data_IF_275386543348
#
_entry.id   IF_275386543348
#
_cell.length_a   1.000
_cell.length_b   1.000
_cell.length_c   1.000
_cell.angle_alpha   90.00
_cell.angle_beta   90.00
_cell.angle_gamma   90.00
#
_symmetry.space_group_name_H-M   'P 1'
#
loop_
_entity.id
_entity.type
_entity.pdbx_description
1 polymer ?
#
# COMPACT_ATOMS: atom_id res chain seq x y z
N UNK A 1 -30.88 48.16 52.73
CA UNK A 1 -30.38 48.43 51.55
C UNK A 1 -28.70 47.79 51.87
N UNK A 2 -28.40 47.65 52.90
CA UNK A 2 -26.66 47.20 52.96
C UNK A 2 -25.95 45.68 52.77
N UNK A 3 -27.48 45.03 52.54
CA UNK A 3 -27.18 43.90 52.38
C UNK A 3 -27.23 43.36 50.91
N UNK A 4 -27.64 44.14 50.34
CA UNK A 4 -28.53 44.09 48.62
C UNK A 4 -27.10 44.57 48.03
N UNK A 5 -26.47 45.56 48.49
CA UNK A 5 -25.22 46.01 47.73
C UNK A 5 -23.70 44.84 48.08
N UNK A 6 -24.17 44.40 49.21
CA UNK A 6 -22.74 42.83 49.05
C UNK A 6 -23.41 41.14 48.01
N UNK A 7 -24.79 41.62 47.62
CA UNK A 7 -24.69 40.33 46.96
C UNK A 7 -24.53 40.75 45.20
N UNK A 8 -24.53 42.14 45.04
CA UNK A 8 -24.53 42.70 43.09
C UNK A 8 -22.72 42.95 43.22
N UNK A 9 -22.29 43.08 44.55
CA UNK A 9 -21.19 42.77 44.48
C UNK A 9 -20.07 41.43 44.23
N UNK A 10 -20.99 40.52 44.50
CA UNK A 10 -20.35 39.43 44.45
C UNK A 10 -21.08 38.67 43.29
N UNK A 11 -21.71 39.24 42.54
CA UNK A 11 -22.34 38.72 41.38
C UNK A 11 -21.47 39.31 40.31
N UNK A 12 -21.48 40.40 40.64
CA UNK A 12 -20.19 41.24 39.20
C UNK A 12 -18.73 40.66 39.37
N UNK A 13 -18.37 40.00 40.68
CA UNK A 13 -17.06 39.57 40.73
C UNK A 13 -16.81 37.73 40.06
N UNK A 14 -18.01 37.23 39.92
CA UNK A 14 -17.51 35.96 38.51
C UNK A 14 -17.65 36.28 37.32
N UNK A 15 -17.98 37.23 37.03
CA UNK A 15 -17.56 37.69 35.09
C UNK A 15 -16.14 38.25 34.86
N UNK A 16 -15.26 38.28 35.86
CA UNK A 16 -13.97 38.41 35.42
C UNK A 16 -12.85 36.74 35.71
N UNK A 17 -14.23 35.96 35.18
CA UNK A 17 -13.19 34.07 34.65
C UNK A 17 -12.03 34.94 33.62
N UNK A 18 -11.09 35.89 33.54
CA UNK A 18 -10.12 35.44 32.27
C UNK A 18 -10.18 33.90 31.41
N UNK A 19 -10.80 33.92 30.23
CA UNK A 19 -10.52 33.58 29.39
C UNK A 19 -8.78 34.02 28.85
N UNK A 20 -7.89 32.91 29.79
CA UNK A 20 -6.79 32.37 29.18
C UNK A 20 -6.59 32.29 27.80
N UNK A 21 -6.45 32.51 26.99
CA UNK A 21 -6.06 31.77 25.62
C UNK A 21 -5.75 30.89 26.20
N UNK A 22 -5.89 29.53 25.39
CA UNK A 22 -5.13 28.01 25.63
C UNK A 22 -4.18 28.66 24.58
N UNK A 23 -2.96 28.23 25.20
CA UNK A 23 -1.73 28.28 24.40
C UNK A 23 -1.79 27.35 23.29
N UNK A 24 -2.30 28.39 22.33
CA UNK A 24 -2.28 27.47 20.41
C UNK A 24 -1.23 26.79 20.64
N UNK A 25 -0.96 25.69 19.94
CA UNK A 25 0.54 25.05 19.85
C UNK A 25 0.37 25.40 18.28
N UNK A 26 1.20 26.74 18.24
CA UNK A 26 1.59 26.84 17.15
C UNK A 26 2.87 25.81 17.04
N UNK A 27 2.89 25.12 16.36
CA UNK A 27 4.50 24.45 15.76
C UNK A 27 4.73 25.02 14.40
N UNK A 28 5.72 25.97 13.98
CA UNK A 28 5.85 26.88 12.83
C UNK A 28 5.85 26.04 11.77
N UNK A 29 6.59 24.71 11.74
CA UNK A 29 6.60 23.50 11.17
C UNK A 29 5.66 23.07 10.56
N UNK A 30 5.29 23.37 9.14
CA UNK A 30 4.43 22.24 8.60
C UNK A 30 5.03 20.97 8.22
N UNK A 31 4.54 19.90 8.75
CA UNK A 31 5.38 18.30 8.37
C UNK A 31 4.92 17.70 7.49
N UNK A 32 5.01 16.69 6.87
CA UNK A 32 4.76 15.54 5.76
C UNK A 32 4.67 14.07 6.33
N UNK A 33 3.41 13.63 5.94
CA UNK A 33 3.95 12.20 6.67
C UNK A 33 3.17 11.36 5.36
N UNK A 34 3.62 10.33 5.32
CA UNK A 34 2.76 9.10 4.03
C UNK A 34 1.48 8.63 5.07
N UNK A 35 0.08 8.58 4.73
CA UNK A 35 -0.78 8.25 5.21
C UNK A 35 -0.89 6.69 4.86
N UNK A 36 -0.73 5.72 5.61
CA UNK A 36 -0.42 3.85 5.39
C UNK A 36 -2.20 3.48 6.20
N UNK A 37 -2.93 4.29 6.18
CA UNK A 37 -4.50 4.11 6.73
C UNK A 37 -4.85 5.00 7.91
N UNK A 38 -6.06 4.98 8.35
CA UNK A 38 -6.59 5.97 9.05
C UNK A 38 -6.07 5.93 10.77
N UNK A 39 -5.57 6.23 11.26
CA UNK A 39 -5.84 6.90 12.51
C UNK A 39 -4.65 5.83 13.25
N UNK A 40 -3.62 5.62 12.76
CA UNK A 40 -2.83 4.20 13.74
C UNK A 40 -1.32 5.45 14.39
N UNK A 41 -1.45 4.82 15.33
CA UNK A 41 -0.24 5.33 16.10
C UNK A 41 1.25 4.89 15.40
N UNK A 42 2.20 5.63 15.73
CA UNK A 42 3.39 5.63 15.76
C UNK A 42 3.94 3.88 15.84
N UNK A 43 3.44 3.13 17.04
CA UNK A 43 3.61 2.45 17.99
C UNK A 43 2.80 0.86 16.53
N UNK A 44 1.87 0.87 15.95
CA UNK A 44 0.93 0.45 14.99
C UNK A 44 1.52 0.52 13.78
N UNK A 45 2.20 0.82 13.35
CA UNK A 45 2.98 1.22 11.68
C UNK A 45 3.66 0.17 11.75
N UNK A 46 3.78 -0.44 10.95
CA UNK A 46 4.61 -1.99 10.85
C UNK A 46 5.38 -1.68 9.46
N UNK A 47 6.51 -2.70 9.03
CA UNK A 47 7.32 -2.02 7.82
C UNK A 47 5.88 -2.59 6.57
N UNK A 48 5.56 -3.76 6.55
CA UNK A 48 4.21 -3.80 5.63
C UNK A 48 3.15 -2.76 5.39
N UNK A 49 3.20 -2.22 6.13
CA UNK A 49 2.41 -0.81 5.28
C UNK A 49 3.17 0.51 4.81
N UNK A 50 4.17 0.47 4.89
CA UNK A 50 5.35 1.56 4.31
C UNK A 50 5.13 0.38 2.94
N UNK A 51 5.56 -0.61 2.60
CA UNK A 51 5.62 -1.19 1.54
C UNK A 51 4.55 -1.64 0.50
N UNK A 52 4.47 -1.06 -0.47
CA UNK A 52 3.55 -1.57 -1.56
C UNK A 52 4.57 -2.40 -3.03
N UNK A 53 3.26 -3.15 -3.48
CA UNK A 53 3.89 -3.23 -4.99
C UNK A 53 2.93 -3.30 -5.91
N UNK A 54 3.83 -2.95 -7.15
CA UNK A 54 3.00 -2.90 -8.46
C UNK A 54 3.47 -3.82 -9.53
N UNK A 55 2.79 -4.83 -9.67
CA UNK A 55 3.31 -5.26 -11.52
C UNK A 55 2.00 -4.85 -12.45
N UNK A 56 3.16 -4.74 -13.38
CA UNK A 56 2.59 -4.27 -14.43
C UNK A 56 1.48 -5.11 -15.49
N UNK A 57 1.97 -6.17 -15.25
CA UNK A 57 1.44 -8.12 -15.42
C UNK A 57 -0.14 -7.93 -15.06
N UNK A 58 -0.20 -7.54 -13.52
CA UNK A 58 -1.47 -7.73 -12.54
C UNK A 58 -2.53 -6.63 -13.20
N UNK A 59 -1.93 -5.35 -13.26
CA UNK A 59 -2.76 -4.21 -12.91
C UNK A 59 -2.96 -3.31 -14.27
N UNK A 60 -2.46 -3.61 -15.27
CA UNK A 60 -1.69 -2.45 -16.44
C UNK A 60 -2.33 -3.30 -17.53
N UNK A 61 -3.17 -3.26 -18.35
CA UNK A 61 -3.60 -3.76 -19.82
C UNK A 61 -2.67 -3.66 -20.91
N UNK A 62 -2.75 -4.76 -21.22
CA UNK A 62 -1.51 -5.23 -22.48
C UNK A 62 -1.55 -4.19 -23.56
N UNK A 63 0.07 -3.58 -23.63
CA UNK A 63 0.29 -2.55 -24.33
C UNK A 63 0.13 -1.27 -23.68
N UNK A 64 -0.26 -0.83 -22.63
CA UNK A 64 0.06 -0.11 -21.83
C UNK A 64 1.58 0.12 -20.97
N UNK A 65 2.19 1.53 -21.26
CA UNK A 65 3.75 1.67 -20.81
C UNK A 65 3.79 2.21 -19.76
N UNK A 66 2.46 2.49 -19.11
CA UNK A 66 2.88 3.74 -17.87
C UNK A 66 1.69 3.04 -16.62
N UNK A 67 1.23 3.30 -15.42
CA UNK A 67 0.65 3.25 -14.64
C UNK A 67 0.73 4.37 -13.70
N UNK A 68 0.08 4.40 -13.21
CA UNK A 68 -0.40 5.81 -11.43
C UNK A 68 -0.42 5.12 -10.39
N UNK A 69 0.79 5.07 -9.34
CA UNK A 69 0.13 4.77 -8.00
C UNK A 69 -0.23 6.14 -7.31
N UNK A 70 -1.22 5.84 -6.85
CA UNK A 70 -1.21 6.76 -5.56
C UNK A 70 -1.04 7.36 -4.00
N UNK A 71 -0.32 8.03 -3.81
CA UNK A 71 -0.12 7.72 -2.18
C UNK A 71 -1.01 8.83 -1.77
N UNK A 72 -1.13 8.97 -0.83
CA UNK A 72 -1.89 9.75 0.41
C UNK A 72 -1.05 10.67 1.77
N UNK A 73 -1.35 11.46 1.59
CA UNK A 73 -0.42 12.33 2.57
C UNK A 73 -0.73 13.26 3.65
N UNK A 74 -0.54 13.03 5.00
CA UNK A 74 -1.19 13.96 5.72
C UNK A 74 -0.04 14.85 5.76
N UNK A 75 -0.49 16.42 6.08
CA UNK A 75 -0.27 17.64 6.98
C UNK A 75 -0.35 17.87 8.47
N UNK A 76 0.45 17.63 9.10
CA UNK A 76 0.72 17.82 10.83
C UNK A 76 1.56 19.77 10.95
N UNK A 77 0.50 20.50 11.76
CA UNK A 77 0.77 21.75 11.45
C UNK A 77 -0.34 22.77 11.20
N UNK A 78 0.39 24.23 10.87
CA UNK A 78 -0.56 25.19 10.46
C UNK A 78 -0.67 24.92 9.13
N UNK A 79 -2.45 24.89 8.92
CA UNK A 79 -3.09 24.51 7.21
C UNK A 79 -2.31 26.21 6.51
N UNK A 80 -2.13 25.73 5.28
CA UNK A 80 -1.86 26.91 4.12
C UNK A 80 -3.44 27.84 3.89
N UNK A 81 -3.37 29.02 3.81
CA UNK A 81 -3.98 29.80 2.80
C UNK A 81 -4.37 29.48 1.51
N UNK A 82 -2.91 29.67 1.01
CA UNK A 82 -2.61 29.33 -0.79
C UNK A 82 -2.25 27.64 -0.86
N UNK A 83 -2.08 27.16 -1.71
CA UNK A 83 -1.87 26.09 -2.49
C UNK A 83 -0.48 25.87 -2.58
N UNK A 84 0.66 25.09 -1.46
CA UNK A 84 1.56 24.56 -1.07
C UNK A 84 2.32 23.55 -1.79
N UNK A 85 3.21 24.26 -2.22
CA UNK A 85 4.06 23.02 -3.42
C UNK A 85 4.72 21.93 -2.25
N UNK A 86 4.67 20.68 -2.54
CA UNK A 86 5.66 19.65 -1.86
C UNK A 86 6.49 18.80 -2.92
N UNK A 87 7.31 18.40 -2.68
CA UNK A 87 8.62 17.80 -3.18
C UNK A 87 8.86 16.26 -2.68
N UNK A 88 9.24 15.49 -3.29
CA UNK A 88 9.69 13.77 -3.20
C UNK A 88 11.09 14.35 -3.65
N UNK A 89 11.76 13.00 -2.78
CA UNK A 89 12.66 12.13 -3.38
C UNK A 89 12.91 10.76 -2.95
N UNK A 90 13.84 10.24 -4.28
CA UNK A 90 14.38 8.71 -4.38
C UNK A 90 14.97 8.51 -3.23
N UNK A 91 15.32 7.73 -1.79
CA UNK A 91 16.04 7.12 -1.18
C UNK A 91 16.29 5.41 -1.96
N UNK A 92 17.93 5.95 -1.94
CA UNK A 92 18.63 4.09 -2.02
C UNK A 92 18.51 3.64 -1.36
N UNK A 93 18.33 1.97 -1.58
CA UNK A 93 17.79 0.95 -0.84
C UNK A 93 18.92 -0.12 -0.92
N UNK A 94 20.31 -0.41 -0.45
CA UNK A 94 21.48 -1.07 0.01
C UNK A 94 20.89 -2.43 -0.36
N UNK A 95 21.89 -3.51 -1.38
CA UNK A 95 21.52 -4.68 -1.68
C UNK A 95 20.30 -4.53 -2.63
N UNK A 96 19.66 -3.94 -3.37
CA UNK A 96 18.59 -4.14 -3.89
C UNK A 96 18.71 -3.71 -5.08
N UNK A 97 18.12 -3.91 -6.57
CA UNK A 97 18.35 -3.08 -7.64
C UNK A 97 17.15 -1.91 -7.37
N UNK A 98 17.62 -0.65 -7.34
CA UNK A 98 16.60 0.47 -7.41
C UNK A 98 16.17 0.97 -8.92
N UNK A 99 15.11 1.48 -8.42
CA UNK A 99 14.20 2.10 -9.68
C UNK A 99 15.38 3.31 -10.17
N UNK A 100 15.13 3.63 -11.35
CA UNK A 100 15.77 4.50 -12.25
C UNK A 100 14.72 5.71 -12.81
N UNK A 101 14.89 6.50 -12.25
CA UNK A 101 13.98 7.72 -12.88
C UNK A 101 14.15 7.83 -14.34
N UNK A 102 13.31 8.40 -14.65
CA UNK A 102 13.10 8.37 -16.54
C UNK A 102 13.17 7.31 -16.81
N UNK A 103 13.23 6.09 -16.39
CA UNK A 103 13.51 4.56 -16.91
C UNK A 103 12.06 3.74 -16.25
N UNK A 104 12.25 3.47 -15.03
CA UNK A 104 11.10 2.73 -14.29
C UNK A 104 10.07 4.16 -13.75
N UNK A 105 10.17 5.36 -13.49
CA UNK A 105 9.24 6.16 -13.25
C UNK A 105 9.09 7.59 -14.13
N UNK A 106 8.19 8.31 -13.78
CA UNK A 106 8.57 9.97 -14.17
C UNK A 106 9.55 10.24 -13.00
N UNK A 107 11.01 11.11 -13.41
CA UNK A 107 11.47 11.96 -12.11
C UNK A 107 10.31 13.00 -11.43
N UNK A 108 10.31 12.93 -9.96
CA UNK A 108 9.79 13.47 -9.07
C UNK A 108 9.65 15.04 -9.36
N UNK A 109 10.73 15.36 -9.98
CA UNK A 109 10.87 16.97 -10.50
C UNK A 109 10.89 17.43 -11.75
N UNK A 110 10.06 16.37 -12.59
CA UNK A 110 9.60 16.65 -13.83
C UNK A 110 8.53 17.41 -13.57
N UNK A 111 8.49 18.48 -14.56
CA UNK A 111 7.46 19.26 -14.87
C UNK A 111 6.25 18.93 -14.98
N UNK A 112 5.85 17.87 -15.26
CA UNK A 112 4.74 17.26 -15.85
C UNK A 112 4.00 17.19 -14.20
N UNK A 113 4.45 16.81 -13.18
CA UNK A 113 4.39 16.82 -12.07
C UNK A 113 3.88 17.67 -11.24
N UNK A 114 4.55 18.77 -11.22
CA UNK A 114 4.31 20.11 -10.84
C UNK A 114 2.93 20.44 -9.89
N UNK A 115 2.02 20.22 -10.92
CA UNK A 115 0.17 20.41 -10.98
C UNK A 115 0.19 19.41 -9.67
N UNK A 116 0.15 18.37 -9.25
CA UNK A 116 0.10 17.40 -8.84
C UNK A 116 0.62 17.23 -7.34
N UNK A 117 1.99 17.48 -7.35
CA UNK A 117 2.36 17.73 -6.19
C UNK A 117 2.81 19.53 -5.36
N UNK A 118 1.14 19.17 -4.91
CA UNK A 118 0.38 20.40 -4.53
C UNK A 118 -0.37 19.89 -2.51
N UNK A 119 0.26 20.39 -1.57
CA UNK A 119 -1.23 20.59 -1.46
C UNK A 119 -2.30 21.78 -1.09
N UNK A 120 -3.17 21.63 -0.92
CA UNK A 120 -4.01 22.54 -1.63
C UNK A 120 -4.53 23.32 -0.50
N UNK A 121 -5.19 24.17 -0.06
CA UNK A 121 -5.38 26.00 0.24
C UNK A 121 -6.21 24.86 1.48
N UNK A 122 -5.83 25.30 2.77
CA UNK A 122 -7.02 24.69 3.67
C UNK A 122 -6.91 23.34 4.04
N UNK A 123 -6.06 22.41 3.14
CA UNK A 123 -6.21 20.86 2.91
C UNK A 123 -4.89 20.35 4.62
N UNK A 124 -5.89 19.28 4.68
CA UNK A 124 -4.93 18.74 5.84
C UNK A 124 -4.70 17.56 5.48
N UNK A 125 -4.76 17.15 3.96
CA UNK A 125 -4.25 16.42 2.86
C UNK A 125 -3.65 16.01 1.56
N UNK A 126 -3.21 15.59 0.97
CA UNK A 126 -2.65 15.71 -0.36
C UNK A 126 -3.01 14.14 -1.16
N UNK A 127 -2.96 13.67 -2.35
CA UNK A 127 -2.81 12.86 -2.82
C UNK A 127 -2.25 13.18 -4.16
N UNK A 128 -1.06 12.36 -4.26
CA UNK A 128 -0.05 12.29 -5.08
C UNK A 128 0.52 10.98 -6.15
N UNK A 129 0.64 11.48 -7.29
CA UNK A 129 0.69 10.46 -8.35
C UNK A 129 2.03 10.11 -8.54
N UNK A 130 2.80 8.73 -8.14
CA UNK A 130 3.79 8.16 -8.79
C UNK A 130 3.38 7.70 -10.19
N UNK A 131 3.77 7.96 -10.99
CA UNK A 131 3.87 7.36 -12.40
C UNK A 131 4.61 6.37 -12.72
N UNK A 132 4.82 5.45 -12.86
CA UNK A 132 5.40 3.93 -12.98
C UNK A 132 5.41 3.85 -14.66
N UNK A 133 6.64 3.43 -14.97
CA UNK A 133 6.89 3.43 -16.27
C UNK A 133 7.57 1.71 -17.08
N UNK A 134 6.94 1.03 -17.72
CA UNK A 134 6.39 0.00 -18.09
C UNK A 134 7.92 -0.34 -18.71
N UNK A 135 8.92 -1.02 -18.16
CA UNK A 135 10.21 -1.08 -18.69
C UNK A 135 10.63 -2.03 -18.87
N UNK A 136 11.17 -2.71 -20.44
CA UNK A 136 11.28 -4.37 -20.36
C UNK A 136 12.28 -5.37 -19.21
N UNK A 137 13.56 -4.23 -18.67
CA UNK A 137 13.96 -4.79 -17.88
C UNK A 137 13.40 -5.38 -16.39
N UNK A 138 11.81 -5.06 -16.03
CA UNK A 138 10.79 -5.12 -15.33
C UNK A 138 10.64 -6.59 -15.60
N UNK A 139 10.79 -7.27 -16.61
CA UNK A 139 9.97 -8.87 -16.64
C UNK A 139 11.55 -9.53 -16.20
N UNK A 140 12.55 -8.91 -16.40
CA UNK A 140 13.76 -9.47 -16.05
C UNK A 140 14.12 -9.83 -14.52
N UNK A 141 13.17 -9.07 -13.65
CA UNK A 141 12.90 -8.85 -12.00
C UNK A 141 12.34 -7.44 -11.73
N UNK A 142 12.20 -7.32 -10.21
CA UNK A 142 11.73 -5.98 -10.05
C UNK A 142 13.05 -5.18 -9.34
N UNK A 143 12.34 -3.97 -9.19
CA UNK A 143 13.29 -2.81 -8.74
C UNK A 143 12.87 -2.14 -7.62
N UNK A 144 13.36 -1.48 -6.16
CA UNK A 144 12.56 -1.08 -5.42
C UNK A 144 13.07 0.77 -5.77
N UNK A 145 11.55 1.49 -5.45
CA UNK A 145 11.48 2.58 -4.94
C UNK A 145 11.27 3.02 -4.20
N UNK A 146 12.22 3.38 -3.45
CA UNK A 146 11.62 3.93 -2.00
C UNK A 146 12.00 5.30 -2.10
N UNK A 147 10.93 5.97 -1.76
CA UNK A 147 10.42 7.50 -1.60
C UNK A 147 10.47 8.11 -0.20
N UNK A 148 10.89 9.26 -0.27
CA UNK A 148 11.03 10.06 0.98
C UNK A 148 10.00 11.90 0.54
N UNK A 149 10.19 12.68 1.56
CA UNK A 149 9.92 13.99 1.15
C UNK A 149 11.21 14.70 1.21
N UNK A 150 11.15 15.43 0.37
CA UNK A 150 12.14 16.34 0.41
C UNK A 150 11.85 18.05 0.80
N UNK A 151 12.56 18.13 1.80
CA UNK A 151 12.25 19.55 2.71
C UNK A 151 12.60 20.83 1.37
N UNK A 152 11.11 21.77 1.94
CA UNK A 152 11.41 22.80 1.43
C UNK A 152 11.04 24.23 1.77
N UNK A 153 10.38 25.01 1.38
CA UNK A 153 10.46 26.45 2.44
C UNK A 153 8.63 26.27 3.18
N UNK A 154 8.12 25.24 2.42
CA UNK A 154 6.94 25.42 2.77
C UNK A 154 6.36 23.74 4.11
N UNK A 155 7.60 22.81 3.98
CA UNK A 155 7.25 21.47 4.42
C UNK A 155 8.76 21.14 4.95
N UNK A 156 8.50 20.33 5.85
CA UNK A 156 9.64 19.62 6.51
C UNK A 156 9.32 17.86 6.70
N UNK A 157 10.07 17.01 6.49
CA UNK A 157 10.13 15.73 6.77
C UNK A 157 9.38 15.53 8.40
N UNK A 158 7.89 14.74 8.44
CA UNK A 158 7.05 14.17 9.71
C UNK A 158 8.36 13.84 10.59
N UNK A 159 6.92 12.35 10.90
CA UNK A 159 7.81 11.29 11.94
C UNK A 159 8.27 10.05 11.16
N UNK A 160 9.66 9.81 11.52
CA UNK A 160 10.41 8.70 10.93
C UNK A 160 9.76 7.49 10.40
N UNK A 161 8.44 7.61 11.02
CA UNK A 161 7.98 5.76 10.87
C UNK A 161 7.01 6.32 9.62
N UNK A 162 6.33 7.38 9.47
CA UNK A 162 5.55 7.94 8.26
C UNK A 162 5.97 8.62 7.47
N UNK A 163 7.84 8.40 7.01
CA UNK A 163 8.55 9.19 6.63
C UNK A 163 8.91 8.93 5.19
N UNK A 164 8.88 7.74 4.81
CA UNK A 164 8.88 6.46 3.83
C UNK A 164 8.28 5.66 3.25
N UNK A 165 8.10 5.42 2.06
CA UNK A 165 7.28 4.64 1.22
C UNK A 165 8.11 3.67 0.14
N UNK A 166 7.78 2.70 0.46
CA UNK A 166 8.44 1.93 -0.74
C UNK A 166 7.62 0.97 -2.05
N UNK A 167 8.32 0.97 -2.53
CA UNK A 167 7.29 0.30 -4.04
C UNK A 167 8.33 -0.59 -4.76
N UNK A 168 7.77 -2.15 -4.48
CA UNK A 168 8.25 -2.79 -5.50
C UNK A 168 7.66 -2.79 -6.91
N UNK A 169 8.32 -2.29 -8.24
CA UNK A 169 7.82 -2.80 -9.02
C UNK A 169 8.37 -3.64 -10.00
N UNK A 170 7.60 -4.47 -10.83
CA UNK A 170 7.69 -5.22 -11.69
C UNK A 170 7.24 -5.94 -12.92
N UNK A 171 6.99 -6.47 -14.02
CA UNK A 171 6.38 -6.69 -15.02
C UNK A 171 5.93 -8.46 -15.33
N UNK A 172 6.27 -8.60 -13.84
CA UNK A 172 5.86 -10.10 -13.41
C UNK A 172 5.07 -10.53 -12.62
N UNK A 173 4.11 -11.75 -12.01
CA UNK A 173 3.45 -11.91 -10.94
C UNK A 173 4.35 -11.94 -10.07
N UNK A 174 4.03 -11.33 -9.13
CA UNK A 174 5.14 -11.66 -7.72
C UNK A 174 4.25 -11.94 -6.36
N UNK A 175 4.91 -12.43 -5.62
CA UNK A 175 4.20 -13.14 -4.46
C UNK A 175 3.43 -12.32 -3.89
N UNK A 176 2.02 -11.65 -3.81
CA UNK A 176 1.36 -11.12 -2.46
C UNK A 176 1.40 -11.07 -0.93
N UNK A 177 1.64 -10.01 -0.62
CA UNK A 177 2.25 -10.08 0.83
C UNK A 177 0.76 -10.91 1.98
N UNK A 178 -0.27 -10.79 1.12
CA UNK A 178 -1.17 -11.39 1.65
C UNK A 178 -1.47 -12.96 1.99
N UNK A 179 -0.63 -13.03 0.62
CA UNK A 179 -0.73 -14.53 0.70
C UNK A 179 -0.16 -15.55 1.95
N UNK A 180 1.36 -14.59 2.51
CA UNK A 180 1.38 -15.38 3.94
C UNK A 180 1.08 -15.08 5.11
N UNK A 181 -0.11 -13.53 5.28
CA UNK A 181 -0.78 -13.49 5.89
C UNK A 181 -1.63 -13.79 6.04
N UNK A 182 -2.36 -14.45 5.15
CA UNK A 182 -3.76 -15.43 5.12
C UNK A 182 -3.30 -16.87 4.52
N UNK A 183 -2.07 -17.55 4.97
CA UNK A 183 -1.30 -18.92 5.04
C UNK A 183 -1.83 -19.19 4.04
N UNK A 184 -2.23 -18.78 2.88
CA UNK A 184 -2.76 -19.53 1.58
C UNK A 184 -1.63 -20.92 1.29
N UNK A 185 -0.64 -21.22 1.66
CA UNK A 185 -0.25 -22.50 1.33
C UNK A 185 -0.70 -23.27 1.85
N UNK A 186 -1.85 -23.34 2.75
CA UNK A 186 -2.54 -24.56 3.26
C UNK A 186 -3.86 -24.32 3.07
N UNK A 187 -4.12 -23.37 2.06
CA UNK A 187 -5.51 -24.08 0.83
C UNK A 187 -5.04 -24.54 -0.54
N UNK A 188 -3.63 -23.95 -1.02
CA UNK A 188 -3.56 -23.59 -2.61
C UNK A 188 -2.34 -23.80 -2.69
N UNK A 189 -1.30 -24.79 -1.68
CA UNK A 189 -0.10 -24.73 -1.94
C UNK A 189 0.99 -23.77 -2.10
N UNK A 190 2.53 -24.42 -2.00
CA UNK A 190 3.09 -23.27 -1.91
C UNK A 190 3.07 -22.61 -3.41
N UNK A 191 3.18 -21.14 -3.08
CA UNK A 191 2.88 -19.97 -4.32
C UNK A 191 4.12 -20.29 -5.73
N UNK A 192 3.31 -20.00 -6.77
CA UNK A 192 3.79 -20.07 -7.89
C UNK A 192 3.50 -18.94 -8.84
N UNK A 193 4.28 -18.50 -9.66
CA UNK A 193 4.01 -17.86 -10.80
C UNK A 193 3.18 -17.76 -11.92
N UNK A 194 3.14 -19.17 -12.38
CA UNK A 194 2.72 -20.29 -13.27
C UNK A 194 0.93 -20.26 -12.36
N UNK A 195 1.61 -21.11 -11.01
CA UNK A 195 -0.22 -21.16 -10.18
C UNK A 195 -0.95 -19.83 -10.08
N UNK A 196 -0.28 -18.91 -10.36
CA UNK A 196 -0.88 -17.62 -9.94
C UNK A 196 -1.30 -16.86 -11.08
N UNK A 197 -0.90 -17.27 -12.45
CA UNK A 197 -1.07 -16.91 -13.59
C UNK A 197 -2.57 -17.83 -13.93
N UNK A 198 -2.53 -19.28 -13.57
CA UNK A 198 -3.30 -20.20 -13.82
C UNK A 198 -5.02 -19.60 -13.20
N UNK A 199 -4.80 -19.61 -11.51
CA UNK A 199 -5.74 -19.01 -10.75
C UNK A 199 -6.74 -17.40 -11.75
N UNK A 200 -5.89 -16.25 -11.80
CA UNK A 200 -6.28 -15.25 -12.53
C UNK A 200 -7.13 -15.44 -13.43
N UNK A 201 -6.74 -16.61 -14.49
CA UNK A 201 -7.07 -17.50 -15.89
C UNK A 201 -8.43 -17.67 -15.19
N UNK A 202 -8.39 -18.41 -14.71
CA UNK A 202 -9.91 -19.18 -14.18
C UNK A 202 -10.82 -18.87 -13.67
N UNK A 203 -10.68 -17.63 -12.57
CA UNK A 203 -11.50 -16.81 -11.90
C UNK A 203 -11.86 -15.29 -12.62
N UNK A 204 -10.88 -15.02 -13.34
CA UNK A 204 -10.87 -13.55 -14.12
C UNK A 204 -10.14 -12.65 -13.08
N UNK A 205 -9.92 -12.97 -11.65
CA UNK A 205 -9.35 -12.54 -10.55
C UNK A 205 -7.73 -11.97 -10.58
N UNK A 206 -7.48 -11.14 -9.43
CA UNK A 206 -5.74 -10.46 -9.90
C UNK A 206 -5.64 -11.55 -8.80
N UNK A 207 -6.06 -11.78 -8.03
CA UNK A 207 -4.96 -12.63 -7.02
C UNK A 207 -4.41 -11.42 -6.04
N UNK A 208 -4.38 -10.75 -6.22
CA UNK A 208 -3.44 -9.85 -5.40
C UNK A 208 -3.73 -9.09 -4.27
N UNK A 209 -3.12 -8.63 -3.30
CA UNK A 209 -3.76 -7.90 -1.98
C UNK A 209 -4.54 -7.75 -1.60
N UNK A 210 -5.30 -7.04 -2.73
CA UNK A 210 -6.64 -6.22 -2.48
C UNK A 210 -7.88 -7.21 -2.50
N UNK A 211 -7.42 -8.31 -3.72
CA UNK A 211 -8.43 -8.92 -3.74
C UNK A 211 -8.34 -10.40 -2.67
N UNK A 212 -7.33 -10.99 -2.08
CA UNK A 212 -6.95 -11.57 -1.24
C UNK A 212 -7.71 -11.09 0.32
N UNK A 213 -7.55 -9.90 0.68
CA UNK A 213 -7.79 -8.91 1.43
C UNK A 213 -9.73 -9.49 1.52
N UNK A 214 -10.18 -9.25 0.17
CA UNK A 214 -11.61 -9.28 0.09
C UNK A 214 -12.05 -10.76 0.71
N UNK A 215 -11.57 -11.97 0.95
CA UNK A 215 -11.77 -12.83 1.03
C UNK A 215 -11.24 -13.51 2.65
N UNK A 216 -10.66 -12.78 2.68
CA UNK A 216 -9.98 -13.05 4.10
C UNK A 216 -10.22 -11.78 5.19
N UNK A 217 -9.85 -11.98 6.23
CA UNK A 217 -9.74 -10.81 7.60
C UNK A 217 -9.19 -11.21 8.86
N UNK A 218 -8.74 -10.14 9.43
CA UNK A 218 -8.24 -10.44 11.02
C UNK A 218 -9.02 -10.83 11.70
N UNK A 219 -9.70 -11.72 11.80
CA UNK A 219 -11.16 -12.09 12.80
C UNK A 219 -10.66 -11.58 13.76
N UNK A 220 -9.82 -12.47 14.23
CA UNK A 220 -9.15 -12.12 15.54
C UNK A 220 -8.10 -11.25 16.09
N UNK A 221 -7.76 -10.51 15.45
CA UNK A 221 -7.02 -9.32 15.57
C UNK A 221 -5.77 -9.43 16.15
N UNK A 222 -5.16 -11.04 15.76
CA UNK A 222 -3.65 -11.04 16.07
C UNK A 222 -2.52 -11.33 14.96
N UNK A 223 -3.16 -10.17 14.02
CA UNK A 223 -2.69 -10.02 12.48
C UNK A 223 -2.31 -10.89 11.64
N UNK A 224 -3.09 -11.80 11.76
CA UNK A 224 -3.08 -13.10 10.69
C UNK A 224 -4.61 -13.36 9.91
N UNK A 225 -4.45 -13.55 8.69
CA UNK A 225 -5.74 -13.38 7.92
C UNK A 225 -6.55 -14.79 8.55
N UNK A 226 -7.85 -14.75 8.81
CA UNK A 226 -8.49 -15.85 8.35
C UNK A 226 -9.61 -15.63 7.54
N UNK A 227 -10.11 -16.95 6.55
CA UNK A 227 -11.26 -16.80 5.71
C UNK A 227 -12.22 -15.96 5.67
N UNK A 228 -12.66 -15.44 5.55
CA UNK A 228 -14.87 -14.99 5.70
C UNK A 228 -15.27 -15.68 5.52
N UNK A 229 -15.21 -16.74 4.41
CA UNK A 229 -15.66 -18.13 4.69
C UNK A 229 -15.26 -19.01 4.33
N UNK A 230 -14.59 -20.00 5.11
CA UNK A 230 -14.41 -21.15 5.23
C UNK A 230 -14.53 -22.38 4.36
N UNK A 231 -15.96 -22.19 3.86
CA UNK A 231 -16.55 -23.18 2.93
C UNK A 231 -16.16 -23.10 1.85
N UNK A 232 -16.24 -21.70 1.06
CA UNK A 232 -15.70 -21.22 0.06
C UNK A 232 -14.61 -21.44 -0.54
N UNK A 233 -13.43 -21.07 0.41
CA UNK A 233 -11.89 -21.21 0.49
C UNK A 233 -11.66 -22.67 -0.08
N UNK A 234 -12.02 -23.62 0.92
CA UNK A 234 -12.31 -24.96 1.08
C UNK A 234 -12.52 -25.54 -0.99
N UNK A 235 -13.72 -25.14 -1.38
CA UNK A 235 -14.30 -25.45 -2.30
C UNK A 235 -13.13 -25.08 -3.28
N UNK A 236 -12.75 -23.92 -3.65
CA UNK A 236 -12.18 -23.45 -4.29
C UNK A 236 -11.00 -23.93 -4.43
N UNK A 237 -10.25 -24.74 -3.32
CA UNK A 237 -9.03 -25.12 -3.19
C UNK A 237 -8.90 -26.62 -4.29
N UNK A 238 -10.05 -27.22 -3.82
CA UNK A 238 -10.38 -28.56 -4.28
C UNK A 238 -10.89 -27.78 -5.86
N UNK A 239 -11.64 -26.98 -6.18
CA UNK A 239 -11.91 -26.34 -7.82
C UNK A 239 -10.67 -26.36 -8.31
N UNK A 240 -9.40 -25.76 -8.00
CA UNK A 240 -8.02 -25.03 -8.47
C UNK A 240 -7.32 -26.76 -8.79
N UNK A 241 -7.52 -27.67 -7.85
CA UNK A 241 -7.20 -28.61 -8.01
C UNK A 241 -7.28 -29.59 -9.47
N UNK A 242 -8.81 -29.57 -9.59
CA UNK A 242 -9.81 -30.31 -10.96
C UNK A 242 -9.10 -29.39 -11.50
N UNK A 243 -9.30 -27.76 -11.98
CA UNK A 243 -9.03 -27.76 -12.87
C UNK A 243 -7.68 -27.41 -13.51
N UNK A 244 -6.56 -27.74 -12.70
CA UNK A 244 -5.24 -28.25 -12.97
C UNK A 244 -5.05 -29.47 -13.95
N UNK A 245 -5.97 -30.76 -12.88
CA UNK A 245 -6.15 -31.71 -13.22
C UNK A 245 -6.41 -31.99 -15.15
N UNK A 246 -7.62 -31.61 -15.25
CA UNK A 246 -8.47 -31.33 -16.78
C UNK A 246 -7.11 -30.46 -17.53
N UNK A 247 -6.88 -29.36 -17.35
CA UNK A 247 -6.02 -28.43 -18.77
C UNK A 247 -4.85 -29.67 -18.31
N UNK A 248 -4.05 -30.38 -17.83
CA UNK A 248 -2.93 -31.55 -17.65
C UNK A 248 -3.50 -32.36 -18.68
N UNK A 249 -4.29 -33.27 -18.34
CA UNK A 249 -4.81 -33.72 -19.53
C UNK A 249 -4.92 -33.68 -20.71
N UNK A 250 -5.57 -32.63 -21.13
CA UNK A 250 -5.69 -31.95 -22.21
C UNK A 250 -4.42 -31.28 -22.82
N UNK A 251 -3.00 -31.21 -21.80
CA UNK A 251 -1.88 -30.81 -22.64
C UNK A 251 -1.14 -32.00 -22.98
N UNK A 252 -1.33 -32.97 -22.24
CA UNK A 252 -0.52 -34.76 -22.81
C UNK A 252 -1.50 -34.62 -24.20
N UNK A 253 -2.57 -34.98 -24.02
CA UNK A 253 -3.22 -35.54 -25.00
C UNK A 253 -2.86 -34.11 -26.74
N UNK A 254 -2.16 -32.94 -26.20
CA UNK A 254 -1.84 -32.29 -27.30
C UNK A 254 -0.19 -32.62 -27.37
N UNK A 255 -0.26 -33.58 -26.70
CA UNK A 255 1.52 -34.07 -26.71
C UNK A 255 2.61 -32.65 -25.77
N UNK A 256 1.79 -31.60 -25.27
CA UNK A 256 2.43 -30.93 -24.55
C UNK A 256 2.92 -31.63 -22.79
N UNK A 257 3.88 -30.75 -22.06
CA UNK A 257 4.31 -31.31 -20.63
C UNK A 257 2.90 -30.26 -19.76
N UNK A 258 2.52 -31.40 -18.24
CA UNK A 258 2.36 -30.32 -17.73
C UNK A 258 2.25 -29.01 -17.21
N UNK A 259 1.50 -28.76 -16.75
CA UNK A 259 1.84 -26.77 -16.34
C UNK A 259 3.31 -27.28 -15.66
N UNK A 260 4.05 -26.06 -15.54
CA UNK A 260 5.43 -26.18 -14.67
C UNK A 260 5.68 -24.78 -14.04
N UNK A 261 6.30 -24.28 -13.17
CA UNK A 261 6.66 -23.50 -12.47
C UNK A 261 8.00 -22.81 -13.24
N UNK A 262 7.77 -21.11 -13.69
CA UNK A 262 8.97 -20.85 -14.62
C UNK A 262 10.14 -20.77 -14.16
N UNK A 263 9.82 -20.53 -12.84
CA UNK A 263 11.47 -20.26 -11.64
C UNK A 263 11.89 -21.83 -11.44
N UNK A 264 11.52 -22.46 -11.06
CA UNK A 264 11.48 -23.92 -10.75
C UNK A 264 11.75 -25.20 -11.75
N UNK A 265 10.69 -25.17 -12.56
CA UNK A 265 10.60 -26.17 -13.96
C UNK A 265 9.61 -27.12 -13.41
N UNK A 266 9.58 -26.70 -11.41
CA UNK A 266 8.69 -28.08 -11.05
C UNK A 266 7.04 -27.82 -11.75
N UNK A 267 5.94 -29.08 -11.81
CA UNK A 267 5.00 -29.33 -12.07
C UNK A 267 4.32 -27.67 -11.09
N UNK A 268 3.28 -27.32 -11.83
CA UNK A 268 2.27 -26.49 -10.96
C UNK A 268 1.45 -27.59 -10.11
N UNK A 269 1.16 -26.93 -8.73
CA UNK A 269 0.60 -27.88 -7.82
C UNK A 269 -0.53 -27.48 -6.56
N UNK A 270 -1.49 -27.42 -6.53
CA UNK A 270 -2.52 -27.22 -5.87
C UNK A 270 -2.40 -27.75 -4.26
N UNK A 271 -1.57 -28.77 -4.08
CA UNK A 271 -1.52 -29.83 -3.02
C UNK A 271 -1.70 -28.68 -1.49
N UNK A 272 -2.57 -28.81 -0.41
CA UNK A 272 -2.10 -27.48 0.16
C UNK A 272 -1.29 -28.38 1.44
N UNK A 273 -0.41 -27.44 2.37
CA UNK A 273 0.72 -27.70 3.23
C UNK A 273 0.33 -28.40 4.30
N UNK A 274 0.46 -29.28 5.38
CA UNK A 274 -0.16 -30.32 5.92
C UNK A 274 0.44 -28.63 7.23
N UNK A 275 -0.51 -28.92 8.32
CA UNK A 275 -0.66 -27.75 9.55
C UNK A 275 0.56 -28.97 9.80
N UNK A 276 1.92 -28.46 10.12
CA UNK A 276 2.45 -28.98 11.51
C UNK A 276 3.76 -30.59 11.41
N UNK A 277 4.04 -30.57 10.31
CA UNK A 277 4.96 -31.43 10.29
C UNK A 277 6.33 -31.17 9.96
#
# INVERSE_FOLDING_TARGET
MKRLNIWLCSMLLCITACEKDLPVFEDPDCLLNFNYGSQLSTEEVTEMMRNGSHSFKLKTPEGQLSDTVWLDVDIMGKLSAEDSPLALQQVMVEGTKNAVAGTHYIAFDDPVLAEFYVVPAHSATAHIPVILKRDPSLAEGNVVLRITFRENANFKTGYPEFSTYTLTVSDRLSKPNAWDLASLDYYFGEYGEKKHELMMKWTEESWDDEYINSLFADIYGFGTLSPKDPNYIEWLAGWFAEQLEQENVERLQNKLDVWKESDTGKPVDFTPKEWGR
#
